data_IF_782602977705
#
_entry.id   IF_782602977705
#
_cell.length_a   1.000
_cell.length_b   1.000
_cell.length_c   1.000
_cell.angle_alpha   90.00
_cell.angle_beta   90.00
_cell.angle_gamma   90.00
#
_symmetry.space_group_name_H-M   'P 1'
#
loop_
_entity.id
_entity.type
_entity.pdbx_description
1 polymer ?
#
# COMPACT_ATOMS: atom_id res chain seq x y z
N UNK A 1 38.12 -48.42 -34.68
CA UNK A 1 37.75 -47.84 -36.11
C UNK A 1 36.58 -47.10 -36.31
N UNK A 2 36.72 -45.97 -36.94
CA UNK A 2 35.51 -45.36 -37.00
C UNK A 2 35.11 -44.24 -36.27
N UNK A 3 35.11 -42.78 -36.31
CA UNK A 3 35.32 -41.67 -37.41
C UNK A 3 35.27 -40.32 -36.86
N UNK A 4 36.50 -40.04 -37.24
CA UNK A 4 36.89 -38.44 -37.60
C UNK A 4 35.29 -37.65 -37.95
N UNK A 5 34.69 -36.80 -36.90
CA UNK A 5 33.66 -35.95 -37.34
C UNK A 5 34.85 -34.49 -37.78
N UNK A 6 34.50 -34.60 -38.78
CA UNK A 6 34.38 -33.73 -39.99
C UNK A 6 35.12 -32.36 -39.49
N UNK A 7 36.19 -31.55 -39.78
CA UNK A 7 36.27 -30.09 -39.19
C UNK A 7 35.49 -29.36 -40.35
N UNK A 8 35.55 -29.50 -41.44
CA UNK A 8 34.32 -28.46 -42.05
C UNK A 8 33.05 -28.51 -41.82
N UNK A 9 32.54 -29.23 -41.26
CA UNK A 9 30.64 -28.94 -40.50
C UNK A 9 30.72 -28.08 -39.09
N UNK A 10 32.15 -28.18 -38.55
CA UNK A 10 32.14 -26.76 -37.78
C UNK A 10 32.49 -25.08 -38.55
N UNK A 11 33.29 -25.34 -39.80
CA UNK A 11 32.90 -24.22 -40.52
C UNK A 11 32.00 -23.37 -41.07
N UNK A 12 30.88 -24.59 -41.33
CA UNK A 12 29.58 -23.90 -42.20
C UNK A 12 28.58 -23.56 -41.14
N UNK A 13 28.94 -24.32 -39.40
CA UNK A 13 28.05 -23.26 -38.44
C UNK A 13 28.52 -21.99 -37.67
N UNK A 14 29.55 -21.76 -38.20
CA UNK A 14 30.11 -20.54 -38.27
C UNK A 14 29.93 -19.66 -38.94
N UNK A 15 29.16 -19.93 -40.34
CA UNK A 15 28.99 -18.81 -41.59
C UNK A 15 27.62 -18.28 -41.80
N UNK A 16 26.85 -18.92 -40.71
CA UNK A 16 25.40 -18.95 -41.01
C UNK A 16 24.49 -18.06 -39.65
N UNK A 17 25.09 -17.75 -38.87
CA UNK A 17 25.18 -16.67 -37.34
C UNK A 17 25.67 -15.25 -37.83
N UNK A 18 25.52 -14.67 -39.25
CA UNK A 18 25.91 -13.61 -39.84
C UNK A 18 24.36 -13.33 -40.23
N UNK A 19 23.32 -12.27 -39.45
CA UNK A 19 21.52 -12.37 -40.14
C UNK A 19 20.94 -11.54 -39.06
N UNK A 20 21.00 -11.66 -37.59
CA UNK A 20 20.09 -11.32 -36.82
C UNK A 20 20.22 -10.00 -35.67
N UNK A 21 21.90 -9.28 -35.58
CA UNK A 21 22.14 -8.39 -35.04
C UNK A 21 21.71 -6.87 -35.58
N UNK A 22 21.87 -7.33 -37.36
CA UNK A 22 21.61 -6.22 -38.07
C UNK A 22 20.01 -5.76 -38.15
N UNK A 23 18.95 -6.16 -37.17
CA UNK A 23 18.03 -6.38 -37.39
C UNK A 23 17.27 -5.74 -35.99
N UNK A 24 18.21 -5.47 -35.16
CA UNK A 24 18.08 -4.33 -33.72
C UNK A 24 18.12 -3.12 -34.33
N UNK A 25 19.38 -3.70 -35.70
CA UNK A 25 19.62 -1.93 -36.39
C UNK A 25 18.86 -0.96 -36.71
N UNK A 26 17.56 -1.67 -37.04
CA UNK A 26 16.04 -1.17 -37.59
C UNK A 26 15.25 -0.77 -36.63
N UNK A 27 15.81 -1.51 -35.06
CA UNK A 27 14.26 -1.33 -34.07
C UNK A 27 14.56 -0.18 -33.49
N UNK A 28 15.82 0.17 -33.26
CA UNK A 28 16.57 1.81 -32.31
C UNK A 28 16.56 3.05 -33.00
N UNK A 29 15.77 2.86 -34.33
CA UNK A 29 15.56 4.12 -34.68
C UNK A 29 14.13 4.92 -34.26
N UNK A 30 12.69 4.11 -33.90
CA UNK A 30 12.22 4.72 -32.86
C UNK A 30 12.15 3.97 -31.50
N UNK A 31 13.05 4.98 -30.49
CA UNK A 31 13.17 4.69 -29.29
C UNK A 31 11.87 5.47 -28.43
N UNK A 32 10.93 4.12 -28.53
CA UNK A 32 9.75 4.71 -28.12
C UNK A 32 9.30 3.08 -27.21
N UNK A 33 8.98 3.57 -25.76
CA UNK A 33 8.16 2.54 -25.08
C UNK A 33 7.68 1.61 -25.21
N UNK A 34 7.47 1.17 -26.74
CA UNK A 34 7.28 -0.35 -27.32
C UNK A 34 8.45 -1.41 -27.22
N UNK A 35 10.01 -0.70 -27.22
CA UNK A 35 10.89 -2.26 -26.84
C UNK A 35 10.98 -2.53 -25.68
N UNK A 36 10.51 -1.68 -24.34
CA UNK A 36 10.26 -2.32 -23.21
C UNK A 36 9.11 -3.16 -22.94
N UNK A 37 8.08 -2.50 -23.65
CA UNK A 37 6.72 -3.61 -24.06
C UNK A 37 7.39 -5.01 -24.82
N UNK A 38 8.24 -5.27 -25.53
CA UNK A 38 8.56 -6.23 -26.35
C UNK A 38 9.86 -7.33 -25.45
N UNK A 39 10.42 -6.10 -24.54
CA UNK A 39 11.34 -6.78 -23.72
C UNK A 39 10.68 -7.93 -22.45
N UNK A 40 9.84 -7.17 -22.00
CA UNK A 40 9.12 -7.59 -21.29
C UNK A 40 8.05 -8.72 -21.69
N UNK A 41 7.44 -8.82 -23.03
CA UNK A 41 6.83 -9.65 -23.79
C UNK A 41 7.11 -11.32 -24.46
N UNK A 42 8.53 -10.98 -24.36
CA UNK A 42 9.60 -11.89 -24.89
C UNK A 42 10.66 -11.34 -24.47
N UNK A 43 10.96 -12.22 -23.42
CA UNK A 43 12.64 -13.07 -23.11
C UNK A 43 13.58 -11.76 -23.04
N UNK A 44 13.96 -10.85 -22.30
CA UNK A 44 14.89 -9.88 -21.45
C UNK A 44 16.27 -9.69 -23.00
N UNK A 45 16.50 -10.06 -23.40
CA UNK A 45 17.16 -10.48 -24.89
C UNK A 45 18.15 -11.65 -24.21
N UNK A 46 19.28 -11.97 -25.09
CA UNK A 46 20.23 -13.21 -24.37
C UNK A 46 21.46 -12.11 -24.14
N UNK A 47 22.50 -12.29 -22.80
CA UNK A 47 23.69 -11.88 -22.59
C UNK A 47 24.70 -11.84 -23.92
N UNK A 48 25.51 -11.55 -24.01
CA UNK A 48 27.22 -11.57 -24.89
C UNK A 48 27.34 -13.61 -25.20
N UNK A 49 27.07 -14.58 -24.15
CA UNK A 49 26.53 -16.03 -24.64
C UNK A 49 25.58 -16.49 -25.06
N UNK A 50 24.45 -16.00 -25.45
CA UNK A 50 23.33 -15.84 -25.87
C UNK A 50 22.15 -16.97 -24.87
N UNK A 51 22.57 -15.95 -23.78
CA UNK A 51 21.94 -16.80 -22.38
C UNK A 51 20.82 -16.11 -21.42
N UNK A 52 19.80 -15.91 -20.76
CA UNK A 52 18.92 -14.87 -20.16
C UNK A 52 19.95 -13.72 -19.55
N UNK A 53 19.95 -12.55 -19.91
CA UNK A 53 20.36 -11.35 -18.99
C UNK A 53 19.73 -11.32 -17.44
N UNK A 54 20.15 -12.28 -16.91
CA UNK A 54 19.99 -11.93 -15.42
C UNK A 54 20.53 -10.32 -15.16
N UNK A 55 21.70 -9.69 -15.45
CA UNK A 55 22.12 -8.45 -15.13
C UNK A 55 21.24 -7.20 -15.35
N UNK A 56 20.49 -7.39 -16.22
CA UNK A 56 19.34 -6.60 -17.03
C UNK A 56 18.12 -6.47 -16.04
N UNK A 57 17.83 -8.03 -15.80
CA UNK A 57 16.82 -7.86 -14.56
C UNK A 57 16.71 -7.26 -13.54
N UNK A 58 17.71 -7.45 -13.04
CA UNK A 58 18.29 -7.05 -11.57
C UNK A 58 18.15 -6.00 -11.77
N UNK A 59 19.18 -4.85 -12.85
CA UNK A 59 19.33 -3.94 -12.97
C UNK A 59 17.88 -2.48 -13.20
N UNK A 60 16.71 -3.53 -13.76
CA UNK A 60 15.55 -3.11 -14.26
C UNK A 60 14.44 -3.50 -12.81
N UNK A 61 14.89 -4.57 -11.94
CA UNK A 61 14.03 -4.53 -10.83
C UNK A 61 14.66 -3.45 -9.73
N UNK A 62 15.98 -3.13 -9.41
CA UNK A 62 16.42 -2.26 -8.61
C UNK A 62 15.53 -0.71 -8.71
N UNK A 63 15.40 -0.58 -10.24
CA UNK A 63 15.16 1.10 -10.42
C UNK A 63 13.13 0.93 -10.11
N UNK A 64 12.46 -0.34 -10.89
CA UNK A 64 11.25 -0.40 -10.32
C UNK A 64 10.95 -0.79 -8.96
N UNK A 65 11.97 -1.55 -8.27
CA UNK A 65 11.62 -1.94 -6.59
C UNK A 65 12.57 -1.25 -5.82
N UNK A 66 12.97 -0.13 -5.86
CA UNK A 66 13.99 0.91 -5.35
C UNK A 66 14.17 0.29 -3.67
N UNK A 67 13.34 0.18 -3.26
CA UNK A 67 12.67 0.00 -1.25
C UNK A 67 12.96 -1.38 -1.08
N UNK A 68 13.17 -2.42 -1.85
CA UNK A 68 13.67 -3.28 -1.55
C UNK A 68 14.75 -3.83 -1.45
N UNK A 69 15.67 -3.54 -2.34
CA UNK A 69 16.72 -4.01 -3.11
C UNK A 69 18.31 -2.61 -2.51
N UNK A 70 17.61 -1.73 -1.93
CA UNK A 70 18.98 -0.51 -2.00
C UNK A 70 19.47 -0.56 -0.25
N UNK A 71 20.76 -0.84 -0.33
CA UNK A 71 21.75 0.19 0.26
C UNK A 71 22.78 -0.25 -0.83
N UNK A 72 23.34 1.09 -2.31
CA UNK A 72 24.01 1.56 -3.00
C UNK A 72 23.78 0.49 -4.40
N UNK A 73 22.40 -0.18 -4.73
CA UNK A 73 22.60 -1.34 -6.15
C UNK A 73 22.31 0.19 -7.05
N UNK A 74 21.60 0.94 -7.06
CA UNK A 74 21.73 2.19 -8.39
C UNK A 74 23.04 2.45 -8.91
N UNK A 75 23.49 2.70 -7.34
CA UNK A 75 25.11 3.82 -7.83
C UNK A 75 26.39 2.79 -7.95
N UNK A 76 25.93 1.25 -7.60
CA UNK A 76 26.55 -0.02 -8.23
C UNK A 76 26.80 -0.19 -9.68
N UNK A 77 25.43 0.08 -10.33
CA UNK A 77 25.04 -0.54 -11.40
C UNK A 77 24.74 0.68 -12.64
N UNK A 78 24.64 1.89 -12.10
CA UNK A 78 23.99 3.03 -12.78
C UNK A 78 25.06 4.29 -13.05
N UNK A 79 25.78 4.00 -11.92
CA UNK A 79 27.00 5.47 -11.66
C UNK A 79 27.75 5.77 -12.89
N UNK A 80 28.02 4.95 -13.88
CA UNK A 80 28.98 5.61 -15.14
C UNK A 80 27.98 5.55 -16.39
N UNK A 81 27.21 6.32 -16.65
CA UNK A 81 26.71 6.56 -17.96
C UNK A 81 27.89 6.55 -18.77
N UNK A 82 28.28 5.03 -19.41
CA UNK A 82 29.47 5.21 -20.05
C UNK A 82 28.40 6.29 -21.46
N UNK A 83 29.36 7.31 -22.09
CA UNK A 83 29.11 8.27 -22.58
C UNK A 83 29.84 7.92 -23.77
N UNK A 84 30.68 6.87 -24.12
CA UNK A 84 31.37 6.27 -25.18
C UNK A 84 31.39 4.94 -24.88
N UNK A 85 30.32 4.52 -25.13
CA UNK A 85 30.33 2.66 -25.33
C UNK A 85 30.83 2.87 -26.81
N UNK A 86 31.74 1.58 -26.95
CA UNK A 86 31.64 1.08 -28.33
C UNK A 86 31.56 0.22 -29.06
N UNK A 87 30.17 -0.03 -28.53
CA UNK A 87 29.14 -1.08 -29.14
C UNK A 87 27.82 -0.22 -28.53
N UNK A 88 26.83 -0.42 -29.81
CA UNK A 88 25.49 0.02 -29.38
C UNK A 88 24.77 -0.53 -27.96
N UNK A 89 24.94 0.29 -27.25
CA UNK A 89 25.07 -0.21 -25.65
C UNK A 89 23.33 0.23 -25.17
N UNK A 90 22.38 -0.41 -24.43
CA UNK A 90 20.93 0.10 -23.84
C UNK A 90 21.27 1.15 -23.00
N UNK A 91 20.25 2.44 -23.39
CA UNK A 91 20.25 3.21 -23.19
C UNK A 91 19.52 3.21 -21.46
N UNK A 92 20.34 3.98 -20.58
CA UNK A 92 19.00 3.54 -19.18
C UNK A 92 17.41 4.43 -19.52
N UNK A 93 16.41 4.21 -19.17
CA UNK A 93 15.60 4.80 -19.30
C UNK A 93 15.66 5.85 -18.33
N UNK A 94 15.27 7.47 -18.69
CA UNK A 94 15.43 8.34 -17.91
C UNK A 94 14.40 8.56 -16.64
N UNK A 95 13.42 8.26 -17.45
CA UNK A 95 11.82 8.97 -17.27
C UNK A 95 11.05 7.96 -17.28
N UNK A 96 9.60 8.13 -16.27
CA UNK A 96 8.48 7.93 -16.83
C UNK A 96 8.34 5.84 -16.52
N UNK A 97 8.92 5.78 -15.31
CA UNK A 97 9.16 4.37 -14.53
C UNK A 97 7.76 3.55 -14.47
N UNK A 98 6.29 5.10 -14.27
CA UNK A 98 5.29 4.09 -14.41
C UNK A 98 4.96 3.34 -15.78
N UNK A 99 5.35 3.72 -16.48
CA UNK A 99 4.72 2.71 -17.85
C UNK A 99 5.88 1.58 -17.79
N UNK A 100 6.92 1.40 -17.59
CA UNK A 100 7.79 0.39 -17.66
C UNK A 100 7.05 -0.26 -16.28
N UNK A 101 6.96 -0.24 -15.21
CA UNK A 101 5.97 -0.68 -14.19
C UNK A 101 5.22 -1.50 -15.17
N UNK A 102 3.80 -0.67 -15.45
CA UNK A 102 3.32 -1.02 -16.38
C UNK A 102 3.31 -2.60 -17.73
N UNK A 103 4.60 -3.01 -17.81
CA UNK A 103 4.88 -3.72 -18.53
C UNK A 103 5.75 -4.57 -17.86
N UNK A 104 6.39 -4.36 -17.19
CA UNK A 104 6.88 -5.52 -16.56
C UNK A 104 6.35 -6.22 -15.61
N UNK A 105 4.63 -5.14 -14.66
CA UNK A 105 4.75 -5.94 -13.80
C UNK A 105 2.77 -7.00 -14.65
N UNK A 106 2.61 -8.00 -14.44
CA UNK A 106 1.97 -9.26 -14.59
C UNK A 106 0.61 -7.70 -14.68
N UNK A 107 -0.19 -8.36 -15.41
CA UNK A 107 -1.77 -8.28 -15.64
C UNK A 107 -2.34 -9.68 -14.84
N UNK A 108 -3.64 -8.63 -14.52
CA UNK A 108 -4.44 -9.91 -13.42
C UNK A 108 -4.57 -11.16 -14.17
N UNK A 109 -5.19 -11.35 -15.35
CA UNK A 109 -5.33 -12.48 -16.16
C UNK A 109 -4.04 -13.41 -16.29
N UNK A 110 -2.84 -12.10 -16.15
CA UNK A 110 -1.18 -13.64 -16.25
C UNK A 110 -0.91 -13.80 -15.59
N UNK A 111 -1.50 -13.10 -13.89
CA UNK A 111 -0.93 -13.48 -12.39
C UNK A 111 -1.95 -14.76 -11.99
N UNK A 112 -3.22 -14.52 -12.26
CA UNK A 112 -4.43 -15.36 -11.12
C UNK A 112 -5.14 -16.56 -12.27
N UNK A 113 -4.46 -17.63 -11.92
CA UNK A 113 -5.59 -18.90 -12.40
C UNK A 113 -6.73 -19.23 -11.93
N UNK A 114 -6.77 -19.43 -10.90
CA UNK A 114 -8.19 -19.60 -9.57
C UNK A 114 -8.15 -19.01 -8.64
N UNK A 115 -9.47 -18.78 -8.31
CA UNK A 115 -9.76 -18.05 -6.95
C UNK A 115 -10.82 -18.66 -6.26
N UNK A 116 -11.24 -18.59 -5.34
CA UNK A 116 -11.82 -20.11 -4.62
C UNK A 116 -12.38 -19.29 -3.46
N UNK A 117 -13.70 -19.00 -2.65
CA UNK A 117 -13.91 -18.69 -1.55
C UNK A 117 -14.88 -20.19 -0.91
N UNK A 118 -14.92 -20.53 0.72
CA UNK A 118 -15.64 -21.73 0.72
C UNK A 118 -15.41 -22.63 0.01
N UNK A 119 -14.07 -23.23 -0.85
CA UNK A 119 -14.64 -23.93 -2.03
C UNK A 119 -15.56 -23.52 -3.36
N UNK A 120 -15.88 -22.29 -3.30
CA UNK A 120 -16.67 -21.90 -4.10
C UNK A 120 -15.41 -20.91 -5.08
N UNK A 121 -15.67 -21.28 -6.47
CA UNK A 121 -14.95 -20.59 -7.80
C UNK A 121 -15.28 -19.00 -7.55
N UNK A 122 -14.75 -18.33 -7.89
CA UNK A 122 -15.21 -16.98 -8.40
C UNK A 122 -14.47 -15.88 -9.19
N UNK A 123 -14.48 -15.13 -9.70
CA UNK A 123 -13.86 -14.22 -10.61
C UNK A 123 -12.30 -13.69 -10.35
N UNK A 124 -11.63 -13.82 -10.26
CA UNK A 124 -10.06 -13.08 -9.38
C UNK A 124 -10.14 -11.93 -9.82
N UNK A 125 -10.34 -11.55 -11.08
CA UNK A 125 -10.13 -10.00 -11.72
C UNK A 125 -10.98 -9.45 -11.22
N UNK A 126 -12.24 -9.37 -11.13
CA UNK A 126 -13.85 -9.25 -11.11
C UNK A 126 -13.44 -8.45 -9.42
N UNK A 127 -13.06 -8.76 -8.49
CA UNK A 127 -12.59 -8.63 -7.00
C UNK A 127 -11.21 -8.01 -6.38
N UNK A 128 -10.15 -8.92 -7.17
CA UNK A 128 -8.83 -8.24 -7.51
C UNK A 128 -8.63 -7.07 -7.93
N UNK A 129 -8.49 -5.86 -6.70
CA UNK A 129 -8.32 -4.48 -8.10
C UNK A 129 -6.93 -4.17 -7.87
N UNK A 130 -6.00 -3.48 -8.82
CA UNK A 130 -4.93 -3.24 -8.66
C UNK A 130 -4.52 -2.09 -8.05
N UNK A 131 -3.43 -1.86 -7.09
CA UNK A 131 -2.87 -0.68 -6.49
C UNK A 131 -1.86 -0.25 -6.08
N UNK A 132 -1.32 0.99 -6.34
CA UNK A 132 0.51 0.87 -6.38
C UNK A 132 0.41 1.18 -5.17
N UNK A 133 1.76 0.34 -4.69
CA UNK A 133 2.21 0.18 -3.28
C UNK A 133 3.09 0.60 -2.51
N UNK A 134 3.86 0.89 -1.59
CA UNK A 134 5.31 0.57 -1.61
C UNK A 134 6.22 -0.14 -1.70
N UNK A 135 5.16 -1.63 -2.06
CA UNK A 135 5.87 -2.73 -2.60
C UNK A 135 5.81 -3.00 -3.92
N UNK A 136 5.51 -2.29 -4.63
CA UNK A 136 5.13 -2.56 -5.71
C UNK A 136 3.61 -2.65 -6.38
N UNK A 137 3.33 -2.89 -7.75
CA UNK A 137 1.49 -3.17 -8.20
C UNK A 137 0.94 -4.21 -7.51
N UNK A 138 0.44 -3.90 -5.99
CA UNK A 138 -0.39 -5.23 -5.94
C UNK A 138 -1.77 -5.52 -6.34
N UNK A 139 -2.42 -6.57 -6.33
CA UNK A 139 -3.66 -6.70 -6.30
C UNK A 139 -4.68 -7.10 -4.83
N UNK A 140 -5.53 -5.82 -4.61
CA UNK A 140 -6.02 -5.72 -3.08
C UNK A 140 -7.50 -6.60 -3.48
N UNK A 141 -7.72 -6.80 -2.26
CA UNK A 141 -9.50 -7.68 -2.18
C UNK A 141 -10.13 -6.98 -0.93
N UNK A 142 -11.24 -6.61 -1.77
CA UNK A 142 -11.91 -5.75 -0.21
C UNK A 142 -11.24 -4.89 0.39
N UNK A 143 -10.34 -4.04 -0.18
CA UNK A 143 -10.04 -2.46 -0.01
C UNK A 143 -10.74 -1.58 0.05
N UNK A 144 -10.88 -0.75 0.84
CA UNK A 144 -11.17 0.90 0.78
C UNK A 144 -10.50 1.99 0.04
N UNK A 145 -9.35 1.13 -0.28
CA UNK A 145 -8.38 2.47 -1.03
C UNK A 145 -8.46 2.50 -2.66
N UNK A 146 -9.04 1.37 -3.18
CA UNK A 146 -9.30 0.99 -4.62
C UNK A 146 -10.65 0.90 -4.81
N UNK A 147 -11.40 0.43 -3.76
CA UNK A 147 -13.06 -0.26 -3.86
C UNK A 147 -13.47 0.58 -2.64
N UNK A 148 -14.90 0.42 -2.64
CA UNK A 148 -15.97 0.72 -1.95
C UNK A 148 -17.16 -0.64 -1.07
N UNK A 149 -17.22 -0.84 0.07
CA UNK A 149 -18.06 -1.41 0.05
C UNK A 149 -19.36 -1.69 -0.57
N UNK A 150 -19.74 -2.98 -1.17
CA UNK A 150 -21.17 -3.22 -1.37
C UNK A 150 -20.91 -2.82 -3.12
N UNK A 151 -19.98 -2.59 -3.46
CA UNK A 151 -19.57 -2.43 -5.22
C UNK A 151 -19.26 -3.24 -5.67
N UNK A 152 -19.49 -3.36 -7.43
CA UNK A 152 -19.62 -4.60 -8.30
C UNK A 152 -18.12 -5.35 -7.97
N UNK A 153 -17.37 -4.75 -7.35
CA UNK A 153 -15.85 -4.99 -7.26
C UNK A 153 -15.52 -5.64 -5.78
N UNK A 154 -16.71 -5.95 -4.74
CA UNK A 154 -16.55 -6.03 -3.68
C UNK A 154 -17.35 -7.71 -3.47
N UNK A 155 -15.87 -8.49 -3.05
CA UNK A 155 -16.55 -9.41 -2.98
C UNK A 155 -17.51 -9.74 -1.49
N UNK A 156 -18.66 -10.11 -1.17
CA UNK A 156 -19.28 -10.68 -0.31
C UNK A 156 -18.95 -11.96 0.57
N UNK A 157 -18.37 -11.65 1.58
CA UNK A 157 -17.81 -12.54 2.72
C UNK A 157 -18.39 -13.18 3.35
N UNK A 158 -19.61 -12.60 3.79
CA UNK A 158 -20.83 -13.10 4.80
C UNK A 158 -21.30 -14.55 4.93
N UNK A 159 -20.58 -15.78 4.97
CA UNK A 159 -20.14 -16.58 5.10
C UNK A 159 -21.44 -17.42 6.18
N UNK A 160 -22.40 -18.11 5.86
CA UNK A 160 -23.13 -18.60 6.79
C UNK A 160 -22.39 -19.88 7.86
N UNK A 161 -21.45 -19.53 8.91
CA UNK A 161 -20.80 -20.45 9.55
C UNK A 161 -21.38 -22.00 9.78
N UNK A 162 -22.50 -22.34 9.70
CA UNK A 162 -23.16 -23.78 9.25
C UNK A 162 -22.90 -24.89 8.23
N UNK A 163 -22.50 -24.05 7.25
CA UNK A 163 -22.25 -24.81 5.96
C UNK A 163 -20.88 -24.51 5.24
N UNK A 164 -20.52 -23.11 5.46
CA UNK A 164 -19.45 -22.16 5.03
C UNK A 164 -18.15 -22.24 5.64
N UNK A 165 -16.94 -22.51 5.10
CA UNK A 165 -15.84 -22.49 5.99
C UNK A 165 -14.80 -21.18 5.52
N UNK A 166 -14.45 -20.11 6.25
CA UNK A 166 -13.38 -19.04 6.26
C UNK A 166 -12.35 -19.54 5.99
N UNK A 167 -12.37 -19.85 4.27
CA UNK A 167 -11.00 -20.42 3.55
C UNK A 167 -11.10 -19.84 1.93
N UNK A 168 -10.00 -19.14 1.84
CA UNK A 168 -9.53 -18.40 0.04
C UNK A 168 -8.48 -19.21 -0.33
N UNK A 169 -8.85 -19.98 -1.52
CA UNK A 169 -7.47 -20.44 -2.13
C UNK A 169 -7.21 -20.12 -3.38
N UNK A 170 -5.92 -19.62 -2.97
CA UNK A 170 -5.67 -18.90 -4.49
C UNK A 170 -4.34 -19.64 -5.48
N UNK A 171 -4.31 -19.80 -6.96
CA UNK A 171 -3.82 -20.32 -7.40
C UNK A 171 -3.27 -19.43 -8.35
N UNK A 172 -1.87 -19.34 -8.57
CA UNK A 172 -1.08 -18.36 -9.34
C UNK A 172 -0.45 -18.82 -10.49
N UNK A 173 -0.07 -18.27 -11.72
CA UNK A 173 0.96 -18.67 -12.80
C UNK A 173 2.47 -18.10 -12.10
N UNK A 174 2.70 -17.06 -11.75
CA UNK A 174 4.18 -16.51 -11.13
C UNK A 174 3.83 -16.78 -9.64
N UNK A 175 5.19 -16.76 -8.87
CA UNK A 175 5.44 -16.13 -7.54
C UNK A 175 5.14 -14.80 -6.83
N UNK A 176 4.74 -15.18 -6.06
CA UNK A 176 3.40 -14.26 -4.88
C UNK A 176 3.40 -14.43 -3.60
N UNK A 177 3.90 -13.65 -2.49
CA UNK A 177 3.62 -13.10 -1.50
C UNK A 177 2.08 -12.65 -1.04
N UNK A 178 1.54 -13.66 -0.60
CA UNK A 178 0.00 -13.06 -0.12
C UNK A 178 -0.03 -12.81 1.34
N UNK A 179 -0.67 -12.00 1.81
CA UNK A 179 -0.62 -11.07 2.99
C UNK A 179 -2.07 -11.03 3.29
N UNK A 180 -2.63 -10.85 4.67
CA UNK A 180 -3.66 -10.89 5.09
C UNK A 180 -3.56 -9.27 5.68
N UNK A 181 -4.19 -8.38 5.71
CA UNK A 181 -4.31 -6.71 6.26
C UNK A 181 -5.78 -6.18 6.48
N UNK A 182 -5.55 -5.22 6.83
CA UNK A 182 -7.22 -4.67 7.42
C UNK A 182 -7.36 -3.66 5.89
N UNK A 183 -8.68 -3.52 5.84
CA UNK A 183 -9.16 -2.96 4.66
C UNK A 183 -8.70 -1.76 4.23
N UNK A 184 -8.54 -0.67 5.41
CA UNK A 184 -8.06 0.43 4.72
C UNK A 184 -6.01 0.54 4.66
N UNK A 185 -5.84 -0.54 5.17
CA UNK A 185 -4.35 -0.88 5.20
C UNK A 185 -3.44 -0.87 3.64
N UNK A 186 -2.63 -0.57 3.44
CA UNK A 186 -1.35 -1.28 2.48
C UNK A 186 -0.40 -1.96 2.86
N UNK A 187 0.27 -3.06 1.63
CA UNK A 187 0.97 -3.33 2.27
C UNK A 187 2.27 -2.60 1.93
N UNK A 188 3.21 -2.14 2.85
CA UNK A 188 4.16 -1.19 3.30
C UNK A 188 5.75 -2.37 3.52
N UNK A 189 6.95 -1.73 2.71
CA UNK A 189 8.23 -2.55 3.07
C UNK A 189 8.74 -2.15 4.64
N UNK A 190 8.23 -1.75 5.18
CA UNK A 190 8.51 -1.44 6.70
C UNK A 190 7.98 -2.15 7.96
N UNK A 191 6.70 -2.78 6.94
CA UNK A 191 5.37 -3.46 8.18
C UNK A 191 4.89 -4.30 7.64
N UNK A 192 5.72 -5.80 8.04
CA UNK A 192 5.57 -6.83 7.23
C UNK A 192 4.45 -7.55 7.68
N UNK A 193 3.14 -7.73 7.48
CA UNK A 193 2.09 -8.40 7.55
C UNK A 193 1.82 -9.62 7.48
N UNK A 194 0.79 -10.63 8.24
CA UNK A 194 1.09 -11.73 8.36
C UNK A 194 0.47 -12.36 6.89
N UNK A 195 1.49 -13.55 6.48
CA UNK A 195 1.25 -13.74 5.32
C UNK A 195 2.43 -14.99 4.62
N UNK A 196 1.88 -15.94 3.75
CA UNK A 196 2.83 -16.68 3.16
C UNK A 196 3.16 -16.63 1.51
N UNK A 197 4.79 -16.47 1.35
CA UNK A 197 5.27 -16.70 0.51
C UNK A 197 5.26 -17.68 -0.60
N UNK A 198 5.00 -17.60 -2.06
CA UNK A 198 4.65 -18.96 -2.84
C UNK A 198 5.11 -18.60 -4.00
N UNK A 199 6.58 -19.33 -3.48
CA UNK A 199 8.18 -19.31 -4.13
C UNK A 199 8.24 -20.73 -4.84
N UNK A 200 7.65 -21.44 -4.99
CA UNK A 200 7.99 -23.08 -5.99
C UNK A 200 6.65 -23.93 -6.49
N UNK A 201 6.89 -23.82 -7.63
CA UNK A 201 6.11 -24.48 -8.38
C UNK A 201 5.66 -25.83 -8.01
N UNK A 202 3.81 -26.23 -8.15
CA UNK A 202 3.75 -27.51 -7.66
C UNK A 202 3.81 -27.97 -6.07
N UNK A 203 4.30 -26.35 -5.12
CA UNK A 203 3.92 -26.86 -3.69
C UNK A 203 2.86 -25.87 -3.29
N UNK A 204 1.74 -26.65 -2.64
CA UNK A 204 1.45 -25.68 -2.08
C UNK A 204 1.29 -25.50 -0.58
N UNK A 205 1.25 -23.91 -0.43
CA UNK A 205 1.41 -23.67 1.51
C UNK A 205 0.02 -23.04 1.82
N UNK A 206 -0.20 -23.75 3.21
CA UNK A 206 -1.42 -22.97 3.52
C UNK A 206 -1.04 -21.89 4.86
N UNK A 207 -1.90 -21.22 5.52
CA UNK A 207 -1.52 -20.59 6.52
C UNK A 207 -2.94 -20.68 7.21
N UNK A 208 -2.86 -20.46 8.75
CA UNK A 208 -3.75 -20.11 9.75
C UNK A 208 -3.56 -19.23 10.18
N UNK A 209 -4.90 -18.15 10.31
CA UNK A 209 -4.85 -17.12 11.09
C UNK A 209 -6.10 -16.75 11.65
N UNK A 210 -5.70 -16.14 12.76
CA UNK A 210 -7.29 -15.29 13.67
C UNK A 210 -6.80 -13.79 13.22
N UNK A 211 -8.43 -13.60 13.43
CA UNK A 211 -8.86 -12.08 13.67
C UNK A 211 -9.39 -11.34 14.59
N UNK A 212 -9.07 -10.28 15.36
CA UNK A 212 -9.70 -9.64 16.36
C UNK A 212 -10.10 -8.20 16.33
N UNK A 213 -11.04 -8.57 16.18
CA UNK A 213 -12.10 -7.38 15.15
C UNK A 213 -12.35 -5.78 16.55
N UNK A 214 -12.14 -5.06 15.63
CA UNK A 214 -12.12 -3.29 16.75
C UNK A 214 -13.39 -3.14 16.28
N UNK A 215 -14.40 -3.14 17.21
CA UNK A 215 -15.66 -2.08 17.25
C UNK A 215 -16.26 -0.60 17.78
N UNK A 216 -16.19 0.03 17.36
CA UNK A 216 -16.26 1.29 17.80
C UNK A 216 -17.77 1.85 18.37
N UNK A 217 -17.97 2.43 19.20
CA UNK A 217 -19.60 2.92 19.32
C UNK A 217 -19.37 4.34 18.50
N UNK A 218 -20.73 4.75 18.49
CA UNK A 218 -21.02 5.66 17.26
C UNK A 218 -20.46 7.18 18.13
N UNK A 219 -20.12 6.95 19.33
CA UNK A 219 -20.02 8.30 20.71
C UNK A 219 -18.86 8.06 20.62
N UNK A 220 -17.87 7.71 20.27
CA UNK A 220 -15.96 7.87 19.68
C UNK A 220 -16.27 8.58 18.54
N UNK A 221 -17.38 8.99 17.68
CA UNK A 221 -16.70 9.63 16.99
C UNK A 221 -16.62 11.18 16.92
N UNK A 222 -17.29 11.67 18.06
CA UNK A 222 -17.73 13.03 18.19
C UNK A 222 -16.11 13.17 19.47
N UNK A 223 -15.58 12.22 19.56
CA UNK A 223 -14.22 12.57 20.82
C UNK A 223 -13.30 13.29 19.84
N UNK A 224 -12.40 13.67 20.32
CA UNK A 224 -11.58 14.82 19.46
C UNK A 224 -9.97 13.85 19.22
N UNK A 225 -10.12 13.56 17.99
CA UNK A 225 -8.61 12.96 17.54
C UNK A 225 -7.78 12.63 18.36
N UNK A 226 -7.30 14.26 19.12
CA UNK A 226 -6.19 14.27 19.99
C UNK A 226 -6.39 13.67 21.34
N UNK A 227 -7.72 13.30 21.69
CA UNK A 227 -8.10 12.58 23.22
C UNK A 227 -8.25 11.41 22.40
N UNK A 228 -9.05 10.67 21.49
CA UNK A 228 -8.99 9.24 21.81
C UNK A 228 -7.74 8.88 20.95
N UNK A 229 -7.09 9.33 20.23
CA UNK A 229 -5.30 8.97 19.95
C UNK A 229 -5.63 8.10 19.12
N UNK A 230 -6.68 8.00 17.94
CA UNK A 230 -6.67 7.10 17.52
C UNK A 230 -7.74 8.13 15.91
N UNK A 231 -7.16 7.92 14.40
CA UNK A 231 -7.96 8.17 13.05
C UNK A 231 -8.76 7.06 12.70
N UNK A 232 -10.35 7.48 12.14
CA UNK A 232 -11.11 7.19 11.40
C UNK A 232 -10.54 6.92 9.89
N UNK A 233 -11.19 6.14 9.16
CA UNK A 233 -11.16 5.93 8.05
C UNK A 233 -11.42 6.98 7.16
N UNK A 234 -12.31 7.72 7.46
CA UNK A 234 -13.00 8.43 6.60
C UNK A 234 -12.11 9.90 7.20
N UNK A 235 -11.18 10.24 7.51
CA UNK A 235 -10.77 11.55 8.74
C UNK A 235 -9.54 12.02 7.95
N UNK A 236 -9.72 11.64 6.62
CA UNK A 236 -8.40 12.23 6.07
C UNK A 236 -8.06 13.37 5.67
N UNK A 237 -6.77 13.58 5.85
CA UNK A 237 -5.84 15.04 5.92
C UNK A 237 -6.53 15.43 4.22
N UNK A 238 -6.23 17.04 3.83
CA UNK A 238 -6.82 17.20 2.29
C UNK A 238 -6.03 17.18 1.50
N UNK A 239 -4.54 16.87 1.75
CA UNK A 239 -3.77 16.77 0.81
C UNK A 239 -3.28 15.23 0.49
N UNK A 240 -3.95 14.38 1.11
CA UNK A 240 -3.70 12.84 1.09
C UNK A 240 -4.89 12.30 -0.49
N UNK A 241 -3.14 11.20 -1.11
CA UNK A 241 -3.44 11.12 -2.61
C UNK A 241 -4.49 9.78 -2.38
N UNK A 242 -4.78 9.43 -0.63
CA UNK A 242 -5.50 8.32 -0.80
C UNK A 242 -7.09 8.35 -0.33
N UNK A 243 -7.54 7.00 -0.34
CA UNK A 243 -9.42 7.11 -0.43
C UNK A 243 -9.50 6.91 1.17
N UNK A 244 -8.91 6.62 2.00
CA UNK A 244 -8.80 6.34 3.53
C UNK A 244 -7.49 6.52 4.21
N UNK A 245 -7.81 6.98 5.72
CA UNK A 245 -6.79 6.55 6.12
C UNK A 245 -6.61 5.62 7.36
N UNK A 246 -4.98 5.03 7.09
CA UNK A 246 -4.62 4.00 7.98
C UNK A 246 -3.56 4.33 8.60
N UNK A 247 -2.89 3.42 9.16
CA UNK A 247 -1.16 4.29 10.10
C UNK A 247 -0.07 3.41 8.75
N UNK A 248 -0.48 2.86 8.05
CA UNK A 248 0.16 2.47 6.83
C UNK A 248 0.43 3.95 5.63
N UNK A 249 -0.62 4.15 5.14
CA UNK A 249 -1.00 4.92 4.42
C UNK A 249 -0.62 6.45 5.19
N UNK A 250 -0.18 6.86 6.18
CA UNK A 250 0.10 8.11 6.81
C UNK A 250 1.28 8.18 6.43
N UNK A 251 2.46 6.79 7.61
CA UNK A 251 3.59 6.67 7.34
C UNK A 251 4.00 7.29 5.79
N UNK A 252 3.31 5.95 4.88
CA UNK A 252 3.45 6.28 3.41
C UNK A 252 3.63 8.10 2.68
N UNK A 253 2.20 8.53 3.42
CA UNK A 253 2.60 10.05 2.98
C UNK A 253 3.43 10.36 3.35
N UNK A 254 4.46 10.39 4.62
CA UNK A 254 5.06 11.35 5.57
C UNK A 254 6.42 11.13 4.74
N UNK A 255 6.76 9.47 4.34
CA UNK A 255 8.07 9.16 3.73
C UNK A 255 7.67 10.06 2.00
N UNK A 256 6.82 10.32 1.56
CA UNK A 256 6.52 10.98 0.71
C UNK A 256 6.70 12.56 0.41
N UNK A 257 6.17 13.26 1.96
CA UNK A 257 6.71 14.51 2.13
C UNK A 257 8.00 14.95 2.26
N UNK A 258 8.59 13.70 2.73
CA UNK A 258 10.23 13.72 3.40
C UNK A 258 11.21 13.74 1.86
N UNK A 259 10.59 12.88 0.74
CA UNK A 259 11.68 12.59 -0.40
C UNK A 259 11.57 14.01 -1.29
N UNK A 260 9.61 14.55 -1.21
CA UNK A 260 9.59 16.00 -1.65
C UNK A 260 10.48 17.07 -0.91
N UNK A 261 10.99 17.05 0.45
CA UNK A 261 11.52 17.85 1.60
C UNK A 261 13.16 17.77 0.58
N UNK A 262 13.70 16.95 0.45
CA UNK A 262 15.50 16.16 0.14
C UNK A 262 15.37 16.52 -1.27
N UNK A 263 14.78 15.92 -2.25
CA UNK A 263 15.04 15.66 -3.44
C UNK A 263 13.67 16.88 -4.38
N UNK A 264 12.89 17.06 -4.05
CA UNK A 264 11.53 18.02 -4.63
C UNK A 264 10.86 17.14 -5.77
N UNK A 265 11.17 15.99 -5.69
CA UNK A 265 10.68 14.65 -6.58
C UNK A 265 10.07 13.22 -5.13
N UNK A 266 8.99 12.63 -5.42
CA UNK A 266 8.98 11.53 -5.13
C UNK A 266 8.72 10.05 -5.89
N UNK A 267 9.20 9.00 -4.97
CA UNK A 267 9.26 7.30 -5.68
C UNK A 267 7.65 7.43 -6.31
N UNK A 268 7.80 6.50 -7.70
CA UNK A 268 6.51 6.50 -7.95
C UNK A 268 5.31 5.43 -7.58
N UNK A 269 6.54 4.37 -6.46
CA UNK A 269 5.21 3.67 -5.71
C UNK A 269 4.74 4.05 -4.34
N UNK A 270 5.15 5.60 -3.45
CA UNK A 270 5.01 6.18 -2.98
C UNK A 270 3.17 6.99 -3.39
N UNK A 271 3.31 7.03 -4.53
CA UNK A 271 1.90 7.76 -5.48
C UNK A 271 1.32 6.79 -5.62
N UNK A 272 -0.53 6.65 -5.66
CA UNK A 272 -0.78 5.51 -6.22
C UNK A 272 -1.55 6.05 -7.30
N UNK A 273 -1.75 7.53 -7.62
CA UNK A 273 -2.04 7.96 -8.55
C UNK A 273 -0.99 9.09 -9.13
N UNK A 274 -0.70 9.84 -10.35
CA UNK A 274 0.16 10.24 -10.76
C UNK A 274 -0.55 11.98 -10.49
N UNK A 275 0.14 13.20 -9.57
CA UNK A 275 -0.93 13.99 -9.10
C UNK A 275 0.68 15.09 -8.98
N UNK A 276 0.13 16.35 -10.36
CA UNK A 276 0.71 17.44 -10.51
C UNK A 276 1.85 18.05 -8.94
N UNK A 277 1.31 17.82 -7.46
CA UNK A 277 2.02 18.42 -6.67
C UNK A 277 2.72 17.66 -5.95
N UNK A 278 3.02 16.59 -6.75
CA UNK A 278 4.17 15.38 -6.06
C UNK A 278 4.23 14.81 -7.63
N UNK A 279 5.38 15.33 -8.69
CA UNK A 279 5.92 15.11 -9.75
C UNK A 279 6.65 13.26 -9.28
N UNK A 280 6.86 12.42 -10.18
CA UNK A 280 7.40 11.01 -9.89
C UNK A 280 8.79 11.48 -10.33
N UNK A 281 9.88 10.76 -9.58
CA UNK A 281 11.54 10.93 -9.88
C UNK A 281 11.52 10.45 -11.10
N UNK A 282 12.91 11.29 -11.88
CA UNK A 282 13.47 10.65 -13.03
C UNK A 282 14.70 9.96 -12.49
N UNK A 283 15.40 9.38 -13.02
CA UNK A 283 17.09 8.51 -12.59
C UNK A 283 17.46 9.49 -11.95
N UNK A 284 17.80 10.59 -12.17
CA UNK A 284 18.65 11.70 -11.44
C UNK A 284 18.12 12.31 -9.82
N UNK A 285 16.90 11.85 -9.73
CA UNK A 285 15.78 12.41 -8.88
C UNK A 285 15.63 11.14 -7.68
N UNK A 286 16.00 9.60 -8.30
CA UNK A 286 16.37 8.55 -7.89
C UNK A 286 17.52 8.68 -7.02
N UNK A 287 18.79 8.96 -7.93
CA UNK A 287 20.34 8.93 -7.19
C UNK A 287 20.43 9.80 -6.34
N UNK A 288 19.27 10.77 -6.19
CA UNK A 288 19.44 12.03 -5.33
C UNK A 288 19.17 11.35 -4.22
N UNK A 289 17.65 10.91 -4.33
CA UNK A 289 17.34 9.78 -2.89
C UNK A 289 17.91 8.76 -2.48
N UNK A 290 18.47 7.91 -3.08
CA UNK A 290 19.47 6.79 -2.87
C UNK A 290 20.89 8.05 -2.17
N UNK A 291 21.39 8.72 -2.72
CA UNK A 291 22.25 9.50 -1.72
C UNK A 291 21.94 10.35 -0.65
N UNK A 292 20.39 11.09 -0.60
CA UNK A 292 20.07 11.23 0.73
C UNK A 292 19.37 10.38 2.09
N UNK A 293 19.32 8.86 1.50
CA UNK A 293 19.24 7.68 2.00
C UNK A 293 17.41 7.92 2.46
N UNK A 294 16.55 9.29 1.51
CA UNK A 294 15.08 8.81 1.97
C UNK A 294 14.15 8.07 1.29
N UNK A 295 15.09 7.17 0.29
CA UNK A 295 14.07 5.82 0.05
C UNK A 295 13.41 5.21 0.41
N UNK A 296 14.43 4.63 1.65
CA UNK A 296 14.12 3.99 2.92
C UNK A 296 14.33 4.64 4.18
N UNK A 297 14.19 5.59 4.66
CA UNK A 297 14.33 6.83 5.68
C UNK A 297 14.23 5.80 7.17
N UNK A 298 15.08 6.01 8.09
CA UNK A 298 15.87 5.40 8.81
C UNK A 298 14.00 4.92 9.80
N UNK A 299 13.66 4.27 10.53
CA UNK A 299 13.22 3.32 11.11
C UNK A 299 12.89 4.37 12.52
N UNK A 300 13.75 4.97 13.11
CA UNK A 300 13.67 6.27 14.03
C UNK A 300 13.12 7.11 13.43
N UNK A 301 13.08 7.18 12.52
CA UNK A 301 12.15 9.03 12.05
C UNK A 301 10.56 8.44 11.91
N UNK A 302 10.10 7.16 11.50
CA UNK A 302 9.04 6.41 11.67
C UNK A 302 7.96 6.12 12.89
N UNK A 303 8.84 6.71 14.20
CA UNK A 303 8.56 5.85 15.24
C UNK A 303 8.80 7.21 16.64
N UNK A 304 9.01 8.01 16.08
CA UNK A 304 9.61 9.16 17.30
C UNK A 304 8.43 10.10 17.36
N UNK A 305 8.02 10.24 18.16
CA UNK A 305 6.94 10.86 18.82
C UNK A 305 7.32 12.25 19.39
N UNK A 306 9.16 12.45 19.68
CA UNK A 306 9.76 13.65 20.19
C UNK A 306 9.39 14.58 19.67
N UNK A 307 8.91 15.78 20.24
CA UNK A 307 9.00 17.24 19.70
C UNK A 307 9.78 17.69 19.64
N UNK A 308 10.84 17.42 19.46
CA UNK A 308 12.28 17.77 18.82
C UNK A 308 12.67 18.04 17.49
N UNK A 309 12.69 17.06 16.97
CA UNK A 309 13.03 16.58 15.52
C UNK A 309 12.00 17.19 14.21
N UNK A 310 12.20 18.11 13.58
CA UNK A 310 11.26 18.29 12.81
C UNK A 310 11.02 17.38 11.70
N UNK A 311 11.29 16.00 11.60
CA UNK A 311 11.31 15.05 10.89
C UNK A 311 10.37 13.73 11.02
N UNK A 312 10.12 13.37 12.61
CA UNK A 312 9.30 12.45 12.81
C UNK A 312 7.75 12.89 12.66
N UNK A 313 7.61 11.64 12.10
CA UNK A 313 6.12 11.43 11.63
C UNK A 313 5.34 11.16 12.47
N UNK A 314 3.86 12.29 13.07
CA UNK A 314 3.22 12.19 14.21
C UNK A 314 1.65 11.51 13.52
N UNK A 315 2.09 10.00 13.47
CA UNK A 315 1.22 9.22 12.51
C UNK A 315 0.34 8.88 14.36
N UNK A 316 -1.13 8.62 14.09
CA UNK A 316 -1.92 8.31 14.41
C UNK A 316 -2.57 6.63 14.43
N UNK A 317 -2.47 5.54 15.06
CA UNK A 317 -3.07 4.47 14.66
C UNK A 317 -4.67 4.27 14.24
N UNK A 318 -4.87 3.62 13.24
CA UNK A 318 -7.04 3.60 12.74
C UNK A 318 -7.34 3.32 14.03
N UNK A 319 -8.62 4.07 14.05
CA UNK A 319 -9.96 3.66 14.75
C UNK A 319 -9.97 1.84 14.99
N UNK A 320 -10.05 1.61 13.36
CA UNK A 320 -10.48 0.48 12.92
C UNK A 320 -10.17 -0.51 13.11
N UNK A 321 -8.40 -0.01 13.03
CA UNK A 321 -7.81 -1.72 12.68
C UNK A 321 -7.77 -2.75 14.08
N UNK A 322 -7.67 -3.79 13.54
CA UNK A 322 -7.61 -4.90 13.98
C UNK A 322 -6.63 -5.82 14.62
N UNK A 323 -6.87 -6.86 15.26
CA UNK A 323 -5.61 -7.27 15.16
C UNK A 323 -5.15 -8.92 14.25
N UNK A 324 -4.71 -8.89 13.28
CA UNK A 324 -4.67 -10.41 12.71
C UNK A 324 -3.07 -11.24 13.18
N UNK A 325 -2.98 -12.27 13.35
CA UNK A 325 -2.37 -13.25 14.00
C UNK A 325 -2.13 -14.34 13.20
N UNK A 326 -0.93 -15.23 12.93
CA UNK A 326 -0.72 -15.95 12.01
C UNK A 326 -0.80 -17.26 13.56
N UNK A 327 -2.02 -18.20 13.73
CA UNK A 327 -2.04 -19.59 14.38
C UNK A 327 -0.84 -20.47 13.90
N UNK A 328 -0.74 -20.85 12.76
CA UNK A 328 -0.51 -21.52 12.34
C UNK A 328 0.16 -22.04 11.09
N UNK A 329 1.39 -22.10 11.16
CA UNK A 329 2.11 -22.19 9.27
C UNK A 329 2.92 -23.55 9.53
N UNK A 330 2.16 -24.68 8.81
CA UNK A 330 3.17 -26.30 8.28
C UNK A 330 4.23 -25.53 7.43
N UNK A 331 5.14 -26.90 8.01
CA UNK A 331 6.48 -27.04 7.63
C UNK A 331 6.60 -28.16 6.53
N UNK A 332 5.46 -28.98 6.17
CA UNK A 332 4.96 -29.29 5.26
C UNK A 332 3.97 -29.09 3.98
N UNK A 333 5.00 -29.16 3.18
CA UNK A 333 4.15 -29.03 1.58
C UNK A 333 3.25 -30.16 1.15
N UNK A 334 2.13 -29.79 0.40
CA UNK A 334 1.54 -30.58 -0.39
C UNK A 334 1.80 -30.53 -1.89
N UNK A 335 2.98 -31.72 -2.29
CA UNK A 335 3.39 -31.00 -4.02
C UNK A 335 1.85 -31.77 -4.59
N UNK A 336 1.35 -31.26 -5.35
CA UNK A 336 0.72 -31.17 -6.94
C UNK A 336 1.35 -31.94 -7.85
N UNK A 337 0.61 -32.19 -8.47
CA UNK A 337 1.30 -32.80 -10.02
C UNK A 337 1.05 -31.30 -11.12
N UNK A 338 0.45 -30.30 -10.38
CA UNK A 338 0.50 -29.17 -11.43
C UNK A 338 1.59 -27.95 -11.10
N UNK A 339 2.19 -27.50 -12.59
CA UNK A 339 2.97 -26.75 -12.24
C UNK A 339 2.48 -25.39 -11.84
N UNK A 340 1.71 -25.15 -11.13
CA UNK A 340 1.01 -23.90 -10.61
C UNK A 340 1.53 -23.56 -9.49
N UNK A 341 1.55 -22.25 -8.58
CA UNK A 341 2.06 -22.13 -7.16
C UNK A 341 0.37 -21.89 -6.74
N UNK A 342 0.16 -22.38 -5.54
CA UNK A 342 -0.76 -22.77 -4.91
C UNK A 342 -1.08 -22.12 -3.72
N UNK A 343 -1.78 -21.01 -3.21
CA UNK A 343 -1.49 -20.70 -1.51
C UNK A 343 -2.74 -20.76 -0.87
N UNK A 344 -2.64 -21.52 0.37
CA UNK A 344 -4.55 -21.02 1.09
C UNK A 344 -4.59 -21.09 2.44
N UNK A 345 -5.33 -19.63 2.42
CA UNK A 345 -5.69 -19.20 3.43
C UNK A 345 -7.10 -19.67 4.61
N UNK A 346 -6.57 -20.32 5.58
CA UNK A 346 -7.78 -20.65 6.62
C UNK A 346 -8.06 -20.09 7.96
N UNK A 347 -9.00 -19.62 7.63
CA UNK A 347 -9.28 -18.79 9.58
C UNK A 347 -10.57 -20.38 9.84
N UNK A 348 -9.73 -20.88 10.92
CA UNK A 348 -10.24 -21.78 11.38
C UNK A 348 -11.83 -21.87 12.14
N UNK A 349 -11.42 -20.63 12.78
CA UNK A 349 -12.18 -20.08 13.86
C UNK A 349 -12.51 -18.47 13.37
N UNK A 350 -14.12 -18.19 13.05
CA UNK A 350 -14.39 -16.89 13.08
C UNK A 350 -14.15 -16.29 14.43
N UNK A 351 -14.08 -14.84 13.82
CA UNK A 351 -13.47 -13.58 14.95
C UNK A 351 -14.49 -14.07 16.44
N UNK A 352 -14.40 -14.37 17.43
CA UNK A 352 -15.16 -14.45 18.71
C UNK A 352 -14.35 -13.23 19.44
N UNK A 353 -13.75 -12.86 19.64
CA UNK A 353 -13.17 -11.57 20.19
C UNK A 353 -13.25 -10.64 19.90
N UNK A 354 -13.58 -9.77 20.65
CA UNK A 354 -13.76 -8.25 19.63
C UNK A 354 -13.36 -6.95 20.49
N UNK A 355 -12.79 -5.92 20.49
CA UNK A 355 -12.11 -5.11 21.30
C UNK A 355 -13.31 -4.01 21.04
N UNK A 356 -13.97 -3.56 21.97
CA UNK A 356 -14.68 -2.39 22.02
C UNK A 356 -14.38 -1.47 22.66
N UNK A 357 -14.71 0.06 21.62
CA UNK A 357 -14.21 1.45 22.49
C UNK A 357 -15.65 2.02 22.55
N UNK A 358 -15.74 2.45 23.73
CA UNK A 358 -16.80 3.28 24.05
C UNK A 358 -16.25 4.34 24.95
N UNK A 359 -17.06 5.25 24.66
CA UNK A 359 -17.24 7.15 25.11
C UNK A 359 -17.18 6.70 26.22
N UNK A 360 -16.57 7.17 27.36
CA UNK A 360 -17.01 6.93 28.63
C UNK A 360 -18.00 8.20 29.15
N UNK A 361 -17.91 9.77 28.56
CA UNK A 361 -18.46 10.25 29.04
C UNK A 361 -18.51 11.11 27.77
N UNK A 362 -20.11 11.69 27.36
CA UNK A 362 -20.41 12.40 26.42
C UNK A 362 -20.19 13.93 26.45
N UNK A 363 -20.44 14.71 25.81
CA UNK A 363 -20.42 16.09 26.43
C UNK A 363 -22.38 16.11 27.23
N UNK A 364 -23.02 15.58 26.25
CA UNK A 364 -24.04 15.35 26.98
C UNK A 364 -24.48 15.15 28.38
N UNK A 365 -23.64 13.95 28.50
CA UNK A 365 -23.76 13.55 30.18
C UNK A 365 -22.90 14.37 31.23
N UNK A 366 -21.98 15.16 30.08
CA UNK A 366 -21.50 15.73 31.53
C UNK A 366 -22.07 17.56 31.47
N UNK A 367 -22.93 17.69 30.58
CA UNK A 367 -23.97 18.82 30.93
C UNK A 367 -25.41 18.39 31.74
N UNK A 368 -25.43 17.06 31.50
CA UNK A 368 -26.94 16.46 32.48
C UNK A 368 -26.01 16.00 33.83
N UNK A 369 -25.14 15.62 34.35
CA UNK A 369 -24.32 15.53 35.45
C UNK A 369 -24.09 16.83 36.08
N UNK A 370 -23.91 17.91 35.26
CA UNK A 370 -23.55 18.60 35.69
C UNK A 370 -24.68 19.72 36.16
N UNK A 371 -25.70 19.64 35.32
CA UNK A 371 -27.27 20.09 35.57
C UNK A 371 -27.89 19.54 36.44
N UNK A 372 -27.86 18.33 36.78
CA UNK A 372 -28.23 17.46 37.60
C UNK A 372 -27.67 17.89 39.60
N UNK A 373 -26.31 18.37 39.43
CA UNK A 373 -25.90 18.49 40.67
C UNK A 373 -26.41 19.74 40.77
N UNK A 374 -26.33 20.50 39.85
CA UNK A 374 -26.75 22.15 40.29
C UNK A 374 -28.14 22.39 40.73
N UNK A 375 -28.99 21.40 40.01
CA UNK A 375 -30.69 20.96 39.92
C UNK A 375 -30.68 20.60 41.62
N UNK A 376 -29.50 19.90 42.24
CA UNK A 376 -30.33 19.22 43.37
C UNK A 376 -29.60 19.91 44.51
N UNK A 377 -28.45 20.68 44.84
CA UNK A 377 -27.88 21.30 45.44
C UNK A 377 -28.53 22.63 45.45
N UNK A 378 -28.61 23.36 44.55
CA UNK A 378 -28.93 24.56 44.33
C UNK A 378 -30.60 24.66 43.91
N UNK A 379 -31.48 23.69 43.77
CA UNK A 379 -32.73 24.08 43.39
C UNK A 379 -32.44 24.87 41.86
N UNK A 380 -31.31 24.95 41.55
CA UNK A 380 -31.03 25.91 39.89
C UNK A 380 -31.47 25.41 38.86
N UNK A 381 -31.86 25.97 38.22
CA UNK A 381 -32.60 25.35 36.83
C UNK A 381 -32.53 26.76 35.66
N UNK A 382 -32.74 26.25 34.59
CA UNK A 382 -32.26 27.23 33.25
C UNK A 382 -32.94 28.23 33.43
N UNK A 383 -34.22 28.06 33.93
CA UNK A 383 -35.51 29.19 34.13
C UNK A 383 -34.73 30.30 35.39
N UNK A 384 -34.37 29.73 36.12
CA UNK A 384 -33.89 30.27 37.48
C UNK A 384 -32.64 31.05 36.59
N UNK A 385 -31.75 30.42 36.15
CA UNK A 385 -30.60 31.38 35.37
C UNK A 385 -31.25 32.12 34.72
N UNK A 386 -32.39 31.69 33.52
CA UNK A 386 -32.80 33.61 32.98
C UNK A 386 -33.37 34.59 33.71
N UNK A 387 -34.00 34.30 34.96
CA UNK A 387 -34.59 35.17 35.49
C UNK A 387 -33.13 35.83 36.85
N UNK A 388 -32.31 35.42 37.03
CA UNK A 388 -31.02 35.92 37.31
C UNK A 388 -30.54 37.10 36.30
N UNK A 389 -30.31 36.49 35.17
CA UNK A 389 -29.95 36.96 33.73
C UNK A 389 -31.23 38.25 34.10
N UNK A 390 -32.28 38.46 33.71
CA UNK A 390 -33.27 39.26 33.68
C UNK A 390 -33.45 40.57 34.89
N UNK A 391 -32.99 39.96 36.15
CA UNK A 391 -33.23 40.91 37.23
C UNK A 391 -31.81 41.82 37.39
N UNK A 392 -30.89 40.82 37.18
CA UNK A 392 -28.93 41.57 36.83
C UNK A 392 -28.82 43.05 35.95
N UNK A 393 -29.27 42.53 34.70
CA UNK A 393 -29.36 43.22 33.32
C UNK A 393 -29.89 43.83 33.18
N UNK A 394 -31.68 43.47 32.86
CA UNK A 394 -32.06 44.07 31.79
C UNK A 394 -33.21 45.37 32.88
N UNK A 395 -33.86 44.51 33.97
CA UNK A 395 -34.46 45.46 34.81
C UNK A 395 -33.93 46.77 35.61
N UNK A 396 -32.57 46.59 36.11
CA UNK A 396 -31.42 47.70 36.10
C UNK A 396 -31.26 48.96 35.05
N UNK A 397 -31.35 48.20 34.21
CA UNK A 397 -31.21 49.32 32.69
C UNK A 397 -31.92 49.48 32.62
N UNK A 398 -33.47 49.06 32.22
CA UNK A 398 -34.48 49.51 31.78
C UNK A 398 -34.74 50.48 33.06
N UNK A 399 -34.95 50.49 34.53
CA UNK A 399 -34.91 51.68 35.35
C UNK A 399 -33.82 52.80 34.97
N UNK A 400 -32.77 52.69 34.57
CA UNK A 400 -31.68 53.96 34.54
C UNK A 400 -32.08 54.62 33.59
N UNK A 401 -32.75 53.63 32.30
CA UNK A 401 -33.35 54.33 30.61
C UNK A 401 -34.91 55.12 31.16
N UNK A 402 -35.64 54.69 31.97
CA UNK A 402 -36.63 54.99 32.46
C UNK A 402 -36.43 56.39 33.53
N UNK A 403 -35.30 56.28 34.02
CA UNK A 403 -34.79 57.72 34.98
C UNK A 403 -34.62 58.84 34.28
N UNK A 404 -33.88 58.42 33.08
CA UNK A 404 -32.92 59.53 32.29
C UNK A 404 -34.08 60.07 31.27
N UNK A 405 -34.47 58.91 30.70
CA UNK A 405 -36.58 59.68 30.17
C UNK A 405 -36.93 60.32 31.16
N UNK A 406 -37.10 60.27 31.99
CA UNK A 406 -38.22 61.66 33.31
C UNK A 406 -36.97 62.48 33.26
N UNK A 407 -35.81 62.52 33.09
CA UNK A 407 -34.95 64.35 33.73
C UNK A 407 -34.60 64.49 32.35
N UNK A 408 -34.98 63.94 31.15
CA UNK A 408 -35.11 65.39 29.83
C UNK A 408 -36.45 65.60 29.56
#
# INVERSE_FOLDING_TARGET
MAGTANAKDQVLREKRSYGFVTNIKDYCTNCTLAGFAYIANSSLGFDENGNYSYDVETGVSILLYPALYNENGLKGKCATLHVNCPVKCANCPLDNFRQILTWYGANCSDLFVECKLSHEPFDCCRYFRPLLTPFGRCYMLNSLLNNEPGSKHWLPNDLDPANQKAVINVVTHLDVQISVINAEDIPHTAFFPPGIPLITKGLSKYMQFNQIVMKNDPDVKDVDPKIRSCLFPEEIPPNSLYKAYSFSVCITECIRGLQMKACNCTSFLYNPTADPRYPDCDLKGFLCLEATRMMKPDSRVLVNNNKGNNASCGCLPSCNDGDITTIYEPLLFVRNQNDFYNGTLDMPFLPTDQYRRQSLRTPLDVVVSMGGMLGLFLGASILSAIEFVYYFTVRPLSNMLRARAARA
#
